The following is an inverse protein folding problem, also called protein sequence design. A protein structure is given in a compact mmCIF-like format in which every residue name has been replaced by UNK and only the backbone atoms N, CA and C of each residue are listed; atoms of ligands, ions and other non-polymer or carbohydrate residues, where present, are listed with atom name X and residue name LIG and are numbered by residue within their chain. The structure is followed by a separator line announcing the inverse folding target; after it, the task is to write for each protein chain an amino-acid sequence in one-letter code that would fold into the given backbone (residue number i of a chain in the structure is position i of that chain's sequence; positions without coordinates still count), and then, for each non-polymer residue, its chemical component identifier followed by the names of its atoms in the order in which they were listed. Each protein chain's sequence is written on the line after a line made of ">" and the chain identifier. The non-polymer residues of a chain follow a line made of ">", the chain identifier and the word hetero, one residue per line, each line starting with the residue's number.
data_IF_868762313238
#
_entry.id   IF_868762313238
#
_cell.length_a   1.000
_cell.length_b   1.000
_cell.length_c   1.000
_cell.angle_alpha   90.00
_cell.angle_beta   90.00
_cell.angle_gamma   90.00
#
_symmetry.space_group_name_H-M   'P 1'
#
loop_
_entity.id
_entity.type
_entity.pdbx_description
1 polymer ?
#
# COMPACT_ATOMS: atom_id res chain seq x y z
N UNK A 1 -11.93 16.53 57.73
CA UNK A 1 -13.52 16.41 58.50
C UNK A 1 -14.11 17.11 57.60
N UNK A 2 -14.78 16.65 56.55
CA UNK A 2 -15.84 17.80 56.13
C UNK A 2 -17.06 18.55 56.84
N UNK A 3 -17.33 19.43 56.36
CA UNK A 3 -18.76 19.27 54.92
C UNK A 3 -19.14 20.78 54.35
N UNK A 4 -19.88 20.30 53.15
CA UNK A 4 -21.06 21.41 53.21
C UNK A 4 -20.49 22.73 52.14
N UNK A 5 -21.87 23.30 51.16
CA UNK A 5 -22.67 22.92 50.34
C UNK A 5 -22.32 23.50 48.88
N UNK A 6 -23.25 23.02 47.65
CA UNK A 6 -24.08 23.16 46.35
C UNK A 6 -24.68 24.53 46.60
N UNK A 7 -24.75 24.69 44.69
CA UNK A 7 -25.20 25.72 44.17
C UNK A 7 -24.81 25.49 42.68
N UNK A 8 -25.20 24.42 41.75
CA UNK A 8 -26.86 24.70 41.29
C UNK A 8 -26.83 26.16 40.47
N UNK A 9 -26.96 26.09 38.89
CA UNK A 9 -28.00 26.59 37.78
C UNK A 9 -27.04 25.99 36.71
N UNK A 10 -28.02 25.51 35.69
CA UNK A 10 -28.88 25.88 35.15
C UNK A 10 -29.11 26.58 33.90
N UNK A 11 -28.77 26.15 32.58
CA UNK A 11 -29.02 26.59 31.76
C UNK A 11 -29.34 25.72 30.56
N UNK A 12 -30.01 24.84 30.43
CA UNK A 12 -30.52 24.44 29.05
C UNK A 12 -30.84 25.55 27.72
N UNK A 13 -30.13 25.13 26.81
CA UNK A 13 -30.33 26.20 25.68
C UNK A 13 -31.32 25.19 24.99
N UNK A 14 -32.77 25.30 25.10
CA UNK A 14 -33.60 24.70 24.14
C UNK A 14 -33.49 25.26 22.34
N UNK A 15 -32.75 24.14 21.69
CA UNK A 15 -32.94 24.41 20.06
C UNK A 15 -34.24 23.46 19.62
N UNK A 16 -35.09 24.78 19.07
CA UNK A 16 -36.60 24.39 18.75
C UNK A 16 -36.33 23.26 17.45
N UNK A 17 -37.56 22.67 17.32
CA UNK A 17 -37.91 21.92 15.85
C UNK A 17 -38.37 22.77 15.10
N UNK A 18 -37.56 23.21 13.73
CA UNK A 18 -38.51 22.86 12.82
C UNK A 18 -38.32 22.07 11.33
N UNK A 19 -39.64 21.65 11.50
CA UNK A 19 -40.21 20.93 10.46
C UNK A 19 -39.82 20.84 8.93
N UNK A 20 -39.80 20.24 8.14
CA UNK A 20 -39.91 20.61 6.31
C UNK A 20 -38.90 20.51 5.70
N UNK A 21 -38.23 19.23 5.26
CA UNK A 21 -37.62 19.95 3.74
C UNK A 21 -37.91 18.20 3.51
N UNK A 22 -38.41 18.01 1.95
CA UNK A 22 -38.13 16.60 1.48
C UNK A 22 -37.57 15.89 0.83
N UNK A 23 -38.11 14.25 1.13
CA UNK A 23 -37.29 13.16 1.24
C UNK A 23 -37.69 12.72 -0.30
N UNK A 24 -36.66 13.13 -1.30
CA UNK A 24 -36.24 12.64 -2.43
C UNK A 24 -35.66 11.38 -2.79
N UNK A 25 -36.39 10.36 -3.09
CA UNK A 25 -35.96 9.62 -3.10
C UNK A 25 -35.92 9.11 -4.62
N UNK A 26 -34.90 7.95 -5.13
CA UNK A 26 -34.79 7.77 -6.21
C UNK A 26 -33.75 8.41 -6.96
N UNK A 27 -32.75 8.15 -7.35
CA UNK A 27 -31.87 7.75 -8.34
C UNK A 27 -31.34 6.69 -8.44
N UNK A 28 -32.15 6.48 -10.10
CA UNK A 28 -31.92 5.16 -10.41
C UNK A 28 -30.33 4.89 -10.80
N UNK A 29 -29.72 3.62 -10.47
CA UNK A 29 -28.78 3.00 -10.55
C UNK A 29 -29.06 2.59 -12.26
N UNK A 30 -28.80 3.23 -13.10
CA UNK A 30 -28.15 2.74 -14.58
C UNK A 30 -27.52 1.50 -14.54
N UNK A 31 -27.44 0.29 -13.91
CA UNK A 31 -27.16 -0.91 -14.60
C UNK A 31 -26.97 -1.09 -16.01
N UNK A 32 -25.61 -0.75 -16.78
CA UNK A 32 -25.64 -1.41 -18.04
C UNK A 32 -25.57 -2.67 -18.09
N UNK A 33 -26.51 -3.70 -18.59
CA UNK A 33 -26.25 -4.97 -19.04
C UNK A 33 -25.55 -5.27 -20.31
N UNK A 34 -24.31 -5.79 -20.28
CA UNK A 34 -23.48 -6.53 -21.23
C UNK A 34 -23.87 -8.07 -20.94
N UNK A 35 -23.79 -8.82 -22.32
CA UNK A 35 -24.70 -9.88 -22.57
C UNK A 35 -23.18 -11.21 -22.50
N UNK A 36 -23.14 -11.82 -21.52
CA UNK A 36 -22.29 -12.87 -21.65
C UNK A 36 -22.97 -14.09 -23.18
N UNK A 37 -21.68 -14.18 -23.57
CA UNK A 37 -21.46 -15.07 -24.54
C UNK A 37 -19.89 -16.08 -24.44
N UNK A 38 -20.05 -17.07 -23.79
CA UNK A 38 -18.78 -17.96 -24.21
C UNK A 38 -19.46 -18.77 -25.44
N UNK A 39 -18.37 -19.38 -25.93
CA UNK A 39 -17.39 -20.03 -26.33
C UNK A 39 -16.41 -20.23 -27.37
N UNK A 40 -15.29 -20.33 -27.11
CA UNK A 40 -14.47 -21.53 -27.99
C UNK A 40 -13.24 -20.52 -28.38
N UNK A 41 -12.16 -21.80 -28.44
CA UNK A 41 -10.63 -21.76 -28.88
C UNK A 41 -10.62 -21.85 -30.39
N UNK A 42 -9.29 -21.16 -30.74
CA UNK A 42 -8.93 -21.86 -31.84
C UNK A 42 -7.69 -20.63 -32.37
N UNK A 43 -5.86 -21.21 -32.63
CA UNK A 43 -5.55 -21.06 -32.72
C UNK A 43 -4.79 -20.11 -33.88
N UNK A 44 -3.91 -19.51 -33.95
CA UNK A 44 -3.00 -19.17 -35.16
C UNK A 44 -2.79 -18.27 -36.12
N UNK A 45 -1.89 -17.32 -36.13
CA UNK A 45 -1.65 -16.43 -37.21
C UNK A 45 -2.02 -15.44 -37.77
N UNK A 46 -0.65 -14.48 -38.39
CA UNK A 46 -0.81 -12.77 -38.98
C UNK A 46 -1.73 -12.37 -39.47
N UNK A 47 -1.66 -11.18 -39.23
CA UNK A 47 -2.05 -10.00 -40.26
C UNK A 47 -2.33 -8.70 -39.83
N UNK A 48 -0.84 -7.98 -40.47
CA UNK A 48 -0.80 -6.52 -40.69
C UNK A 48 -1.93 -5.76 -40.66
N UNK A 49 -1.98 -5.17 -40.04
CA UNK A 49 -3.58 -3.99 -40.17
C UNK A 49 -2.47 -3.06 -40.05
N UNK A 50 -1.85 -2.16 -40.87
CA UNK A 50 -1.46 -0.10 -41.17
C UNK A 50 -2.86 0.31 -40.84
N UNK A 51 -3.13 1.27 -39.65
CA UNK A 51 -4.35 1.97 -39.25
C UNK A 51 -3.59 3.21 -38.89
N UNK A 52 -3.20 3.88 -39.41
CA UNK A 52 -2.44 5.63 -39.03
C UNK A 52 -3.41 6.47 -38.96
N UNK A 53 -3.58 6.68 -37.42
CA UNK A 53 -4.07 7.99 -36.86
C UNK A 53 -3.42 9.04 -35.81
N UNK A 54 -3.13 9.77 -35.95
CA UNK A 54 -2.21 11.56 -35.21
C UNK A 54 -1.54 11.08 -34.19
N UNK A 55 -0.37 10.72 -34.72
CA UNK A 55 0.75 11.17 -33.83
C UNK A 55 0.70 12.33 -33.36
N UNK A 56 0.01 13.53 -31.95
CA UNK A 56 0.80 14.30 -31.73
C UNK A 56 2.11 14.18 -30.33
N UNK A 57 3.44 14.27 -31.31
CA UNK A 57 4.32 13.21 -30.72
C UNK A 57 5.02 14.82 -30.02
N UNK A 58 4.15 14.60 -28.20
CA UNK A 58 5.11 15.29 -27.11
C UNK A 58 5.40 13.93 -26.66
N UNK A 59 7.04 13.82 -26.46
CA UNK A 59 8.06 13.06 -26.02
C UNK A 59 7.07 12.99 -24.53
N UNK A 60 7.02 11.37 -24.15
CA UNK A 60 6.57 10.76 -22.72
C UNK A 60 7.46 12.07 -21.84
N UNK A 61 6.34 12.46 -20.79
CA UNK A 61 6.84 13.24 -20.07
C UNK A 61 6.84 12.36 -18.81
N UNK A 62 8.58 12.27 -18.84
CA UNK A 62 9.51 11.63 -17.90
C UNK A 62 9.27 11.63 -16.31
N UNK A 63 8.25 12.43 -16.18
CA UNK A 63 7.38 12.81 -14.65
C UNK A 63 5.94 12.19 -14.30
N UNK A 64 5.63 11.52 -15.69
CA UNK A 64 4.53 11.31 -15.28
C UNK A 64 3.83 9.80 -14.78
N UNK A 65 2.96 9.61 -13.93
CA UNK A 65 2.78 8.32 -13.10
C UNK A 65 1.35 7.75 -13.28
N UNK A 66 0.35 8.24 -14.59
CA UNK A 66 -1.20 7.83 -14.79
C UNK A 66 -1.13 6.57 -15.20
N UNK A 67 0.10 5.94 -15.96
CA UNK A 67 -0.36 4.59 -16.17
C UNK A 67 -0.07 3.56 -14.82
N UNK A 68 -0.82 2.78 -14.79
CA UNK A 68 -1.14 1.82 -13.79
C UNK A 68 0.23 0.35 -14.60
N UNK A 69 1.16 0.31 -13.98
CA UNK A 69 2.16 -0.77 -14.03
C UNK A 69 1.77 -2.55 -13.58
N UNK A 70 1.44 -3.14 -14.48
CA UNK A 70 0.94 -4.34 -13.08
C UNK A 70 2.14 -5.64 -13.22
N UNK A 71 2.52 -6.12 -11.81
CA UNK A 71 2.78 -6.92 -11.19
C UNK A 71 3.97 -7.72 -11.94
N UNK A 72 3.43 -8.58 -13.00
CA UNK A 72 4.21 -9.18 -13.43
C UNK A 72 4.94 -8.22 -15.03
N UNK A 73 4.62 -6.90 -15.14
CA UNK A 73 5.94 -6.58 -15.69
C UNK A 73 7.34 -5.85 -14.70
N UNK A 74 6.40 -5.67 -13.34
CA UNK A 74 7.49 -5.52 -12.53
C UNK A 74 8.64 -6.56 -12.34
N UNK A 75 7.90 -7.92 -11.55
CA UNK A 75 8.76 -9.10 -11.50
C UNK A 75 9.76 -9.32 -13.14
N UNK A 76 8.92 -9.01 -14.21
CA UNK A 76 10.23 -9.26 -15.37
C UNK A 76 11.04 -8.22 -15.28
N UNK A 77 10.73 -6.76 -14.87
CA UNK A 77 11.69 -5.75 -14.84
C UNK A 77 13.46 -6.29 -13.95
N UNK A 78 12.75 -6.28 -12.52
CA UNK A 78 13.70 -7.42 -11.53
C UNK A 78 14.81 -8.06 -12.38
N UNK A 79 14.25 -8.74 -13.26
CA UNK A 79 14.99 -9.55 -13.56
C UNK A 79 15.70 -9.38 -15.20
N UNK A 80 15.41 -8.30 -15.58
CA UNK A 80 15.93 -7.84 -16.80
C UNK A 80 17.19 -7.25 -16.65
N UNK A 81 18.53 -7.24 -17.84
CA UNK A 81 19.95 -6.69 -17.81
C UNK A 81 19.40 -5.25 -17.48
N UNK A 82 18.52 -4.59 -17.69
CA UNK A 82 18.43 -3.34 -17.24
C UNK A 82 18.94 -3.08 -15.92
N UNK A 83 17.79 -3.71 -15.23
CA UNK A 83 17.79 -3.11 -13.60
C UNK A 83 18.95 -3.78 -13.05
N UNK A 84 19.67 -4.55 -14.13
CA UNK A 84 20.99 -5.09 -13.45
C UNK A 84 21.96 -4.14 -13.66
N UNK A 85 21.86 -3.68 -14.79
CA UNK A 85 22.50 -2.47 -15.41
C UNK A 85 22.80 -0.86 -13.93
N UNK A 86 21.49 -1.09 -14.05
CA UNK A 86 21.33 0.47 -13.15
C UNK A 86 21.21 0.25 -11.14
N UNK A 87 21.06 -1.04 -10.68
CA UNK A 87 20.95 -0.98 -9.40
C UNK A 87 22.30 -2.11 -9.15
N UNK A 88 23.15 -3.06 -10.06
CA UNK A 88 24.15 -3.99 -9.53
C UNK A 88 23.51 -5.14 -8.85
N UNK A 89 24.23 -5.24 -7.74
CA UNK A 89 24.42 -6.34 -6.72
C UNK A 89 23.34 -5.54 -5.28
N UNK A 90 23.45 -4.08 -5.69
CA UNK A 90 23.31 -3.26 -4.32
C UNK A 90 21.59 -3.20 -4.37
N UNK A 91 20.85 -2.86 -2.82
CA UNK A 91 19.82 -2.30 -3.03
C UNK A 91 19.64 -1.23 -3.88
N UNK A 92 18.36 -1.32 -3.86
CA UNK A 92 17.49 -0.33 -4.69
C UNK A 92 17.77 1.45 -3.65
N UNK A 93 17.35 1.65 -2.86
CA UNK A 93 17.72 2.57 -2.15
C UNK A 93 19.11 2.87 -1.72
N UNK A 94 20.59 1.84 -1.81
CA UNK A 94 21.32 2.12 -1.58
C UNK A 94 22.09 4.08 -2.32
N UNK A 95 21.85 3.72 -3.27
CA UNK A 95 22.45 4.95 -4.27
C UNK A 95 21.71 6.52 -3.63
N UNK A 96 20.34 5.82 -2.98
CA UNK A 96 19.55 6.99 -2.79
C UNK A 96 20.03 8.09 -1.75
N UNK A 97 20.35 9.46 -1.92
CA UNK A 97 20.77 10.33 -0.96
C UNK A 97 19.45 11.46 -0.98
N UNK A 98 19.39 11.97 0.34
CA UNK A 98 18.06 12.99 0.61
C UNK A 98 18.70 14.34 0.80
N UNK A 99 18.35 15.43 0.32
CA UNK A 99 18.62 16.48 0.75
C UNK A 99 18.10 17.17 1.74
N UNK A 100 18.55 17.68 2.43
CA UNK A 100 17.87 18.42 3.89
C UNK A 100 18.88 19.09 4.88
N UNK A 101 18.47 20.01 5.16
CA UNK A 101 19.27 21.05 5.52
C UNK A 101 19.90 20.31 7.15
N UNK A 102 21.44 20.73 7.21
CA UNK A 102 21.90 20.59 8.62
C UNK A 102 22.33 19.04 8.62
N UNK A 103 23.47 19.05 9.76
CA UNK A 103 24.04 17.81 9.62
C UNK A 103 23.43 16.44 10.22
N UNK A 104 21.93 16.62 10.82
CA UNK A 104 21.29 15.42 11.09
C UNK A 104 19.70 15.57 10.50
N UNK A 105 19.16 14.66 9.65
CA UNK A 105 18.48 14.60 9.06
C UNK A 105 16.71 14.65 9.72
N UNK A 106 15.85 15.39 9.36
CA UNK A 106 14.24 15.57 9.88
C UNK A 106 13.67 14.10 10.22
N UNK A 107 13.13 13.56 11.50
CA UNK A 107 12.87 12.65 11.84
C UNK A 107 11.91 11.59 11.19
N UNK A 108 10.97 12.75 10.35
CA UNK A 108 10.08 11.95 9.43
C UNK A 108 10.49 12.77 8.18
N UNK A 109 10.23 11.93 6.86
CA UNK A 109 10.63 12.02 5.73
C UNK A 109 9.15 13.00 5.01
N UNK A 110 9.24 13.01 3.88
CA UNK A 110 7.96 13.94 3.14
C UNK A 110 6.64 12.93 3.26
N UNK A 111 5.34 13.80 3.42
CA UNK A 111 4.27 12.55 3.32
C UNK A 111 4.48 12.09 1.53
N UNK A 112 4.75 12.29 0.66
CA UNK A 112 4.26 11.90 -1.09
C UNK A 112 5.69 12.35 -1.00
N UNK A 113 5.76 11.76 -2.60
CA UNK A 113 6.77 12.42 -3.85
C UNK A 113 5.52 12.54 -4.77
N UNK A 114 4.33 12.03 -5.14
CA UNK A 114 3.56 12.25 -6.04
C UNK A 114 2.43 12.70 -5.79
N UNK A 115 2.34 13.69 -6.74
CA UNK A 115 0.65 14.61 -6.68
C UNK A 115 0.02 14.51 -7.69
N UNK A 116 -1.30 14.12 -7.38
CA UNK A 116 -1.93 14.12 -8.86
C UNK A 116 -1.45 13.77 -10.11
N UNK A 117 -0.99 12.07 -9.77
CA UNK A 117 -0.23 11.44 -10.92
C UNK A 117 1.20 11.71 -11.52
N UNK A 118 1.74 13.00 -10.86
CA UNK A 118 2.96 13.90 -11.27
C UNK A 118 3.82 13.56 -10.42
N UNK A 119 5.19 13.64 -10.65
CA UNK A 119 6.48 13.55 -10.07
C UNK A 119 6.44 15.38 -9.46
N UNK A 120 5.89 15.44 -8.55
CA UNK A 120 6.16 17.30 -7.98
C UNK A 120 7.81 17.00 -7.66
N UNK A 121 8.73 16.19 -7.19
CA UNK A 121 9.75 16.90 -6.28
C UNK A 121 10.54 16.22 -7.02
N UNK A 122 11.55 17.21 -6.98
CA UNK A 122 13.01 17.42 -7.50
C UNK A 122 13.61 16.00 -7.31
N UNK A 123 13.95 15.58 -6.18
CA UNK A 123 14.46 14.40 -5.91
C UNK A 123 13.26 12.93 -5.13
N UNK A 124 13.13 12.39 -6.24
CA UNK A 124 11.59 11.46 -5.35
C UNK A 124 12.28 10.33 -4.99
N UNK A 125 11.38 9.78 -4.00
CA UNK A 125 12.14 8.41 -3.35
C UNK A 125 12.36 6.97 -4.37
N UNK A 126 13.52 6.47 -4.15
CA UNK A 126 14.34 4.94 -4.80
C UNK A 126 12.86 4.51 -5.34
N UNK A 127 11.24 3.91 -5.07
CA UNK A 127 10.27 3.62 -5.41
C UNK A 127 9.07 4.50 -6.54
N UNK A 128 9.73 5.56 -6.10
CA UNK A 128 8.92 6.73 -6.75
C UNK A 128 9.71 7.56 -7.90
N UNK A 129 11.00 7.43 -7.93
CA UNK A 129 11.77 7.73 -9.08
C UNK A 129 11.46 6.76 -10.23
N UNK A 130 11.61 5.46 -10.35
CA UNK A 130 11.31 4.43 -11.17
C UNK A 130 9.97 3.93 -11.01
N UNK A 131 9.69 3.85 -12.31
CA UNK A 131 7.83 3.25 -12.91
C UNK A 131 7.67 2.27 -12.52
N UNK A 132 9.00 0.83 -13.01
CA UNK A 132 8.74 -0.37 -12.79
C UNK A 132 8.66 -0.65 -11.17
N UNK A 133 8.85 -0.47 -10.67
CA UNK A 133 9.41 -0.57 -8.77
C UNK A 133 8.02 -0.53 -8.34
N UNK A 134 7.16 -1.86 -8.69
CA UNK A 134 5.58 -1.64 -8.07
C UNK A 134 5.87 -2.43 -6.57
N UNK A 135 5.41 -1.64 -5.45
CA UNK A 135 5.19 -2.15 -4.26
C UNK A 135 3.64 -3.56 -4.14
N UNK A 136 4.10 -4.56 -4.26
CA UNK A 136 3.03 -5.61 -4.47
C UNK A 136 3.43 -6.91 -3.20
N UNK A 137 2.66 -7.37 -2.57
CA UNK A 137 3.21 -8.70 -1.89
C UNK A 137 3.56 -9.32 -2.73
N UNK A 138 3.28 -9.99 -3.97
CA UNK A 138 3.66 -10.92 -5.10
C UNK A 138 5.09 -10.99 -5.13
N UNK A 139 6.02 -9.73 -5.04
CA UNK A 139 6.87 -9.26 -5.67
C UNK A 139 7.95 -9.28 -4.59
N UNK A 140 8.49 -10.51 -3.84
CA UNK A 140 9.51 -10.82 -3.28
C UNK A 140 10.43 -10.26 -3.39
N UNK A 141 10.97 -11.06 -4.47
CA UNK A 141 12.47 -9.99 -4.56
C UNK A 141 12.60 -8.91 -4.48
N UNK A 142 11.54 -7.58 -4.63
CA UNK A 142 11.88 -6.48 -3.88
C UNK A 142 11.33 -6.21 -2.87
N UNK A 143 10.88 -6.82 -1.90
CA UNK A 143 10.13 -6.46 -0.59
C UNK A 143 11.45 -6.91 0.42
N UNK A 144 11.71 -8.24 -0.16
CA UNK A 144 13.08 -8.65 0.83
C UNK A 144 14.36 -7.43 1.03
N UNK A 145 14.31 -6.29 -0.08
CA UNK A 145 15.55 -5.78 -0.06
C UNK A 145 15.08 -4.33 0.98
N UNK A 146 13.68 -4.53 1.34
CA UNK A 146 13.20 -3.65 2.59
C UNK A 146 13.41 -4.33 3.99
N UNK A 147 13.59 -5.63 3.85
CA UNK A 147 13.30 -6.43 5.14
C UNK A 147 14.59 -6.20 5.65
N UNK A 148 14.87 -6.44 7.33
CA UNK A 148 16.11 -6.67 7.91
C UNK A 148 16.26 -8.51 7.59
N UNK A 149 17.93 -8.47 7.38
CA UNK A 149 18.04 -10.15 7.20
C UNK A 149 17.63 -10.84 8.14
N UNK A 150 18.21 -9.84 9.33
CA UNK A 150 18.73 -10.79 10.64
C UNK A 150 16.91 -10.48 11.39
N UNK A 151 16.19 -9.49 11.58
CA UNK A 151 15.40 -9.50 12.65
C UNK A 151 13.93 -9.89 12.16
N UNK A 152 13.68 -9.63 10.52
CA UNK A 152 12.40 -9.99 9.56
C UNK A 152 11.80 -8.48 9.76
N UNK A 153 12.43 -7.41 9.98
CA UNK A 153 11.93 -6.29 10.53
C UNK A 153 11.79 -5.31 8.94
N UNK A 154 10.56 -4.59 9.18
CA UNK A 154 10.58 -3.58 7.85
C UNK A 154 11.33 -2.37 8.27
N UNK A 155 12.46 -2.00 7.14
CA UNK A 155 14.01 -1.14 7.59
C UNK A 155 12.39 0.29 7.39
N UNK A 156 12.94 0.76 8.69
CA UNK A 156 12.39 2.48 8.36
C UNK A 156 12.54 3.30 7.75
N UNK A 157 11.82 3.75 7.23
CA UNK A 157 11.94 5.26 6.24
C UNK A 157 13.36 6.00 6.30
N UNK A 158 13.61 6.51 7.52
CA UNK A 158 14.90 6.80 8.15
C UNK A 158 16.12 6.41 7.53
N UNK A 159 16.42 4.62 6.61
CA UNK A 159 17.19 4.67 6.54
C UNK A 159 16.66 4.48 5.00
N UNK A 160 16.09 3.55 4.39
CA UNK A 160 15.51 3.86 3.04
C UNK A 160 15.22 4.58 1.98
N UNK A 161 15.18 6.16 3.15
CA UNK A 161 14.74 7.34 2.29
C UNK A 161 13.19 7.44 1.37
N UNK A 162 12.48 6.19 1.87
CA UNK A 162 11.22 6.33 1.08
C UNK A 162 10.17 7.46 1.40
N UNK A 163 9.17 7.56 0.46
CA UNK A 163 8.36 8.68 1.41
C UNK A 163 7.08 7.90 2.11
N UNK A 164 6.40 8.47 3.15
CA UNK A 164 5.63 8.07 4.14
C UNK A 164 4.22 6.95 3.50
N UNK A 165 3.92 7.65 2.58
CA UNK A 165 2.81 6.88 1.62
C UNK A 165 3.52 5.70 1.03
N UNK A 166 4.32 5.69 0.79
CA UNK A 166 5.41 4.41 0.03
C UNK A 166 6.25 3.36 0.89
N UNK A 167 6.23 4.06 2.33
CA UNK A 167 6.79 3.27 3.28
C UNK A 167 5.40 2.39 4.05
N UNK A 168 4.30 3.49 3.85
CA UNK A 168 2.47 2.66 4.20
C UNK A 168 2.77 1.15 3.26
N UNK A 169 2.15 1.68 1.99
CA UNK A 169 2.38 0.81 0.92
C UNK A 169 2.83 -0.36 0.95
N UNK A 170 4.74 -0.32 1.58
CA UNK A 170 5.24 -1.01 2.00
C UNK A 170 5.22 -2.33 2.91
N UNK A 171 4.50 -1.73 4.00
CA UNK A 171 3.87 -2.18 5.55
C UNK A 171 3.06 -2.95 5.13
N UNK A 172 1.80 -2.28 4.56
CA UNK A 172 0.88 -2.95 3.94
C UNK A 172 0.81 -4.59 3.06
N UNK A 173 1.94 -4.29 2.08
CA UNK A 173 2.26 -5.34 0.86
C UNK A 173 3.19 -6.79 1.94
N UNK A 174 4.07 -6.22 2.81
CA UNK A 174 4.50 -7.13 3.76
C UNK A 174 4.17 -7.89 4.36
N UNK A 175 2.72 -6.93 5.12
CA UNK A 175 2.32 -7.76 5.76
C UNK A 175 0.84 -9.22 5.26
N UNK A 176 0.68 -8.29 3.65
CA UNK A 176 -0.11 -9.09 2.76
C UNK A 176 0.82 -10.75 2.81
N UNK A 177 1.94 -10.51 2.16
CA UNK A 177 2.80 -11.57 1.80
C UNK A 177 3.04 -12.56 3.33
N UNK A 178 3.26 -11.79 4.34
CA UNK A 178 3.55 -12.73 5.42
C UNK A 178 1.95 -13.87 5.62
N UNK A 179 0.76 -12.96 5.31
CA UNK A 179 -0.60 -13.78 5.73
C UNK A 179 -0.49 -14.59 4.60
N UNK A 180 0.00 -13.95 3.01
CA UNK A 180 -0.35 -15.34 1.96
C UNK A 180 0.56 -16.77 2.20
N UNK A 181 1.34 -16.33 3.10
CA UNK A 181 2.75 -17.25 2.80
C UNK A 181 3.83 -16.64 1.82
N UNK A 182 3.88 -15.43 1.40
CA UNK A 182 5.24 -15.57 0.01
C UNK A 182 6.01 -15.42 1.25
N UNK A 183 6.14 -14.44 2.20
CA UNK A 183 7.28 -13.83 3.20
C UNK A 183 7.23 -15.24 4.29
N UNK A 184 8.71 -15.56 4.57
CA UNK A 184 8.85 -16.84 5.33
C UNK A 184 9.19 -15.50 6.60
N UNK A 185 9.05 -15.67 8.33
CA UNK A 185 8.85 -14.83 9.24
C UNK A 185 8.72 -15.66 10.93
N UNK A 186 9.37 -15.50 11.62
CA UNK A 186 9.24 -16.26 12.68
C UNK A 186 8.16 -15.59 13.75
N UNK A 187 7.36 -17.51 13.83
CA UNK A 187 6.17 -17.02 14.54
C UNK A 187 6.41 -17.90 16.42
N UNK A 188 6.00 -17.02 16.95
CA UNK A 188 6.31 -17.51 18.23
C UNK A 188 5.14 -18.57 18.66
N UNK A 189 6.08 -19.41 19.59
CA UNK A 189 5.23 -20.82 19.93
C UNK A 189 4.22 -20.50 20.96
N UNK A 190 2.92 -20.86 20.91
CA UNK A 190 2.14 -20.28 22.07
C UNK A 190 1.85 -21.27 23.12
N UNK A 191 2.23 -21.41 24.03
CA UNK A 191 1.94 -22.81 25.40
C UNK A 191 0.42 -22.64 25.89
N UNK A 192 -0.14 -23.55 25.90
CA UNK A 192 -1.53 -23.44 26.62
C UNK A 192 -1.68 -23.93 27.50
N UNK A 193 -2.42 -23.92 28.76
CA UNK A 193 -2.80 -24.95 29.99
C UNK A 193 -4.18 -25.54 29.23
N UNK A 194 -4.17 -26.77 29.07
CA UNK A 194 -5.32 -27.39 28.84
C UNK A 194 -5.87 -28.00 29.97
N UNK A 195 -5.70 -27.68 31.13
CA UNK A 195 -6.23 -27.80 32.28
C UNK A 195 -7.55 -26.85 32.51
N UNK A 196 -7.50 -25.74 31.62
CA UNK A 196 -8.43 -24.56 31.82
C UNK A 196 -9.51 -24.66 31.15
N UNK A 197 -9.77 -25.79 29.99
CA UNK A 197 -10.22 -25.72 28.97
C UNK A 197 -11.36 -27.15 29.20
N UNK A 198 -10.78 -28.22 29.83
CA UNK A 198 -11.50 -29.33 30.16
C UNK A 198 -12.16 -29.20 31.49
N UNK A 199 -11.93 -28.49 32.33
CA UNK A 199 -12.68 -28.45 33.40
C UNK A 199 -12.30 -29.09 34.23
N UNK A 200 -12.35 -29.07 35.73
CA UNK A 200 -12.18 -30.55 36.39
C UNK A 200 -12.88 -31.12 36.62
N UNK A 201 -13.29 -32.46 35.68
CA UNK A 201 -13.72 -33.46 35.79
C UNK A 201 -14.56 -33.79 37.13
N UNK A 202 -15.53 -33.59 37.02
CA UNK A 202 -16.29 -33.65 38.85
C UNK A 202 -15.91 -35.43 39.37
N UNK A 203 -15.21 -34.84 40.32
CA UNK A 203 -14.55 -36.18 40.88
C UNK A 203 -15.95 -36.70 41.45
N UNK A 204 -16.40 -38.35 40.86
CA UNK A 204 -17.58 -38.58 40.78
C UNK A 204 -17.79 -39.30 42.30
N UNK A 205 -18.55 -38.43 43.41
CA UNK A 205 -18.82 -38.89 44.63
C UNK A 205 -18.58 -40.36 45.04
N UNK A 206 -17.41 -41.13 45.64
CA UNK A 206 -17.63 -42.10 46.28
C UNK A 206 -19.17 -42.09 47.21
#
# INVERSE_FOLDING_TARGET
>A
MLPIARGIYGGLVNITRNSRGAIHTASGFRCKAETSTSTDEKDAESTEVDGDDSSSSSAPDAKDRSKIIPVETSMRYLKSAAYKQTYGEDFVWTQYRRNHKGMYAPRKTRKTCIRQNRITTGNPCPICRDEYLVLDYRNTELLEQFISPHNGDVLSYSKTGLCQKSHLRLRVAVQQARDSGYLTYDVPFREYDYSEYYGQQQKQKA
#
